data_IF_293329989611
#
_entry.id   IF_293329989611
#
_cell.length_a   1.000
_cell.length_b   1.000
_cell.length_c   1.000
_cell.angle_alpha   90.00
_cell.angle_beta   90.00
_cell.angle_gamma   90.00
#
_symmetry.space_group_name_H-M   'P 1'
#
loop_
_entity.id
_entity.type
_entity.pdbx_description
1 polymer ?
#
# COMPACT_ATOMS: atom_id res chain seq x y z
N UNK A 1 35.69 -37.32 -9.80
CA UNK A 1 36.30 -36.73 -9.06
C UNK A 1 36.55 -35.52 -10.07
N UNK A 2 35.71 -34.54 -9.39
CA UNK A 2 35.51 -33.24 -9.82
C UNK A 2 36.49 -32.34 -9.24
N UNK A 3 37.70 -31.55 -10.12
CA UNK A 3 39.07 -31.12 -9.20
C UNK A 3 38.67 -29.68 -8.49
N UNK A 4 39.50 -29.33 -7.33
CA UNK A 4 38.96 -28.45 -6.42
C UNK A 4 39.25 -27.31 -6.99
N UNK A 5 40.03 -27.07 -8.13
CA UNK A 5 40.24 -25.72 -8.66
C UNK A 5 38.78 -24.66 -9.45
N UNK A 6 38.27 -25.88 -10.08
CA UNK A 6 36.88 -25.53 -10.87
C UNK A 6 35.45 -25.21 -9.73
N UNK A 7 35.65 -25.61 -8.86
CA UNK A 7 34.81 -25.06 -7.74
C UNK A 7 35.15 -23.89 -7.36
N UNK A 8 35.92 -23.33 -7.06
CA UNK A 8 36.52 -22.24 -6.43
C UNK A 8 36.76 -21.08 -7.66
N UNK A 9 36.80 -21.38 -9.17
CA UNK A 9 36.36 -20.24 -10.11
C UNK A 9 34.88 -19.82 -10.47
N UNK A 10 34.01 -20.66 -10.02
CA UNK A 10 32.35 -20.46 -10.03
C UNK A 10 32.26 -19.66 -8.91
N UNK A 11 32.83 -20.18 -7.79
CA UNK A 11 32.88 -18.80 -6.31
C UNK A 11 33.27 -17.46 -6.62
N UNK A 12 34.20 -17.70 -7.06
CA UNK A 12 34.60 -15.97 -7.32
C UNK A 12 33.77 -15.35 -8.72
N UNK A 13 33.19 -15.83 -9.67
CA UNK A 13 32.08 -15.57 -10.18
C UNK A 13 30.70 -15.01 -9.88
N UNK A 14 30.44 -15.42 -8.47
CA UNK A 14 29.30 -14.69 -7.93
C UNK A 14 29.57 -14.21 -6.53
N UNK A 15 30.61 -13.81 -6.95
CA UNK A 15 31.20 -12.85 -5.26
C UNK A 15 31.54 -11.01 -6.16
N UNK A 16 30.58 -10.89 -7.58
CA UNK A 16 29.97 -9.80 -8.06
C UNK A 16 28.98 -9.06 -7.11
N UNK A 17 29.33 -9.21 -5.87
CA UNK A 17 28.46 -8.39 -4.77
C UNK A 17 28.47 -6.76 -5.24
N UNK A 18 26.70 -6.65 -5.72
CA UNK A 18 26.58 -5.09 -5.41
C UNK A 18 27.30 -4.58 -4.71
N UNK A 19 28.35 -3.55 -4.70
CA UNK A 19 29.08 -2.81 -3.42
C UNK A 19 27.95 -1.98 -2.96
N UNK A 20 27.53 -2.60 -1.65
CA UNK A 20 26.39 -1.99 -1.34
C UNK A 20 26.74 -0.27 -0.69
N UNK A 21 28.27 -0.19 -0.68
CA UNK A 21 28.73 1.45 0.07
C UNK A 21 28.64 2.28 -1.47
N UNK A 22 28.47 1.73 -2.78
CA UNK A 22 28.30 2.12 -3.85
C UNK A 22 26.73 2.94 -3.86
N UNK A 23 25.88 1.72 -3.95
CA UNK A 23 24.57 2.10 -3.82
C UNK A 23 23.97 2.74 -2.81
N UNK A 24 24.44 2.88 -1.44
CA UNK A 24 23.79 4.02 -0.56
C UNK A 24 24.31 5.32 -1.33
N UNK A 25 26.04 5.38 -1.16
CA UNK A 25 26.53 6.65 -1.57
C UNK A 25 25.31 7.36 -2.64
N UNK A 26 25.32 6.45 -3.74
CA UNK A 26 24.71 7.23 -5.26
C UNK A 26 23.46 7.39 -4.77
N UNK A 27 22.66 6.88 -3.91
CA UNK A 27 21.19 7.32 -3.12
C UNK A 27 21.48 8.31 -2.59
N UNK A 28 22.39 8.20 -1.45
CA UNK A 28 22.69 9.93 -0.76
C UNK A 28 22.93 10.59 -1.80
N UNK A 29 23.45 10.37 -3.12
CA UNK A 29 24.02 12.02 -3.75
C UNK A 29 22.65 12.25 -4.74
N UNK A 30 21.53 11.40 -4.81
CA UNK A 30 20.35 11.23 -5.63
C UNK A 30 19.40 12.42 -4.67
N UNK A 31 19.77 11.74 -3.65
CA UNK A 31 18.63 12.58 -2.35
C UNK A 31 19.15 14.02 -2.23
N UNK A 32 20.23 14.37 -2.09
CA UNK A 32 20.65 15.67 -2.04
C UNK A 32 20.52 16.06 -3.01
N UNK A 33 20.49 16.13 -4.39
CA UNK A 33 20.02 16.29 -5.75
C UNK A 33 18.86 17.33 -5.68
N UNK A 34 17.80 16.04 -5.64
CA UNK A 34 16.40 16.00 -4.89
C UNK A 34 16.15 17.36 -3.94
N UNK A 35 16.80 17.56 -2.70
CA UNK A 35 16.51 18.15 -1.82
C UNK A 35 16.75 19.87 -2.18
N UNK A 36 18.19 19.51 -2.62
CA UNK A 36 18.93 20.98 -3.72
C UNK A 36 17.43 21.58 -4.34
N UNK A 37 16.92 20.63 -5.43
CA UNK A 37 16.17 21.12 -6.17
C UNK A 37 14.88 21.89 -6.24
N UNK A 38 14.44 21.02 -5.01
CA UNK A 38 12.99 21.22 -3.92
C UNK A 38 13.18 22.35 -3.48
N UNK A 39 14.54 22.70 -2.86
CA UNK A 39 14.79 24.14 -2.03
C UNK A 39 14.74 25.54 -2.83
N UNK A 40 15.52 25.04 -4.07
CA UNK A 40 15.43 26.21 -5.45
C UNK A 40 13.92 26.43 -6.07
N UNK A 41 13.31 25.49 -6.01
CA UNK A 41 11.78 25.14 -6.79
C UNK A 41 10.73 26.27 -5.17
N UNK A 42 11.36 25.78 -4.43
CA UNK A 42 10.43 26.62 -2.98
C UNK A 42 10.96 28.04 -3.17
N UNK A 43 12.26 28.34 -3.01
CA UNK A 43 12.84 29.79 -3.13
C UNK A 43 12.08 30.39 -4.26
N UNK A 44 12.27 30.08 -5.59
CA UNK A 44 11.28 30.12 -6.68
C UNK A 44 10.06 30.90 -6.40
N UNK A 45 8.86 29.59 -5.79
CA UNK A 45 7.51 29.91 -5.46
C UNK A 45 7.71 31.13 -4.40
N UNK A 46 8.39 30.79 -3.50
CA UNK A 46 8.50 32.08 -2.52
C UNK A 46 8.58 33.48 -3.04
N UNK A 47 9.60 33.68 -4.00
CA UNK A 47 9.67 34.62 -4.82
C UNK A 47 8.32 35.36 -5.84
N UNK A 48 7.91 34.29 -6.48
CA UNK A 48 6.23 34.74 -6.86
C UNK A 48 5.43 35.04 -6.56
N UNK A 49 5.20 34.60 -4.99
CA UNK A 49 4.37 34.88 -3.88
C UNK A 49 4.59 36.82 -2.98
N UNK A 50 6.15 36.79 -3.31
CA UNK A 50 6.59 38.51 -2.76
C UNK A 50 6.15 39.01 -3.45
N UNK A 51 6.50 38.94 -4.79
CA UNK A 51 6.21 40.18 -6.61
C UNK A 51 4.45 39.87 -6.00
N UNK A 52 3.68 38.76 -6.11
CA UNK A 52 2.32 39.55 -6.29
C UNK A 52 1.56 39.87 -5.09
N UNK A 53 1.99 39.44 -3.72
CA UNK A 53 1.74 40.49 -2.80
C UNK A 53 1.76 41.52 -2.96
N UNK A 54 2.94 42.64 -3.55
CA UNK A 54 3.63 43.37 -3.55
C UNK A 54 2.88 44.43 -4.68
N UNK A 55 2.31 43.39 -5.73
CA UNK A 55 1.34 43.77 -6.53
C UNK A 55 -0.12 43.85 -6.13
N UNK A 56 -0.47 43.33 -5.10
CA UNK A 56 -1.59 43.76 -4.50
C UNK A 56 -1.86 44.77 -3.68
N UNK A 57 -0.93 45.31 -3.18
CA UNK A 57 -0.48 46.34 -2.05
C UNK A 57 -0.53 47.23 -3.54
N UNK A 58 0.18 47.44 -4.20
CA UNK A 58 0.38 48.81 -5.36
C UNK A 58 -1.16 49.11 -5.93
N UNK A 59 -1.76 48.08 -6.18
CA UNK A 59 -3.38 47.85 -6.14
C UNK A 59 -4.35 48.74 -5.33
N UNK A 60 -3.72 48.16 -4.11
CA UNK A 60 -5.00 48.85 -2.91
C UNK A 60 -3.99 50.32 -2.57
N UNK A 61 -3.04 50.51 -2.84
CA UNK A 61 -2.59 52.31 -3.15
C UNK A 61 -3.34 53.04 -4.20
N UNK A 62 -3.54 52.41 -5.46
CA UNK A 62 -4.02 53.03 -6.48
C UNK A 62 -5.59 53.00 -6.33
N UNK A 63 -6.29 52.49 -5.52
CA UNK A 63 -7.36 52.02 -5.30
C UNK A 63 -8.11 53.28 -4.28
N UNK A 64 -6.88 53.13 -2.83
CA UNK A 64 -7.37 54.57 -2.22
C UNK A 64 -6.68 55.88 -2.41
N UNK A 65 -5.90 56.10 -3.31
CA UNK A 65 -5.59 57.32 -3.92
C UNK A 65 -6.81 57.79 -5.09
N UNK A 66 -7.52 57.06 -5.68
CA UNK A 66 -8.62 57.25 -6.27
C UNK A 66 -9.85 57.26 -5.65
N UNK A 67 -9.75 56.85 -4.39
CA UNK A 67 -11.17 57.06 -3.53
C UNK A 67 -10.86 58.63 -2.78
N UNK A 68 -9.92 58.96 -2.56
CA UNK A 68 -9.34 60.37 -2.20
C UNK A 68 -9.94 60.95 -3.12
N UNK A 69 -10.03 61.30 -4.36
CA UNK A 69 -10.68 61.86 -5.28
C UNK A 69 -11.67 62.00 -5.84
N UNK A 70 -12.52 61.39 -5.21
CA UNK A 70 -13.73 61.28 -5.28
C UNK A 70 -15.21 61.47 -4.25
N UNK A 71 -14.48 62.15 -3.41
CA UNK A 71 -15.60 62.77 -2.18
C UNK A 71 -15.49 63.97 -2.41
N UNK A 72 -15.89 64.63 -3.40
CA UNK A 72 -16.83 66.20 -2.81
C UNK A 72 -17.96 65.90 -3.91
N UNK A 73 -19.11 66.02 -3.42
CA UNK A 73 -20.59 66.11 -4.60
C UNK A 73 -21.76 65.07 -4.18
N UNK A 74 -22.21 65.60 -3.32
CA UNK A 74 -24.06 65.60 -3.25
C UNK A 74 -24.64 64.09 -3.20
N UNK A 75 -25.30 63.24 -1.93
CA UNK A 75 -26.51 63.67 -1.36
C UNK A 75 -28.06 63.55 -1.79
N UNK A 76 -28.64 62.70 -1.19
CA UNK A 76 -29.80 62.30 -0.99
C UNK A 76 -30.46 61.24 -2.17
N UNK A 77 -31.35 60.80 -2.27
CA UNK A 77 -32.67 60.17 -1.84
C UNK A 77 -33.04 58.82 -1.88
N UNK A 78 -33.90 58.26 -0.38
CA UNK A 78 -34.89 57.45 -0.80
C UNK A 78 -35.36 55.95 -1.33
N UNK A 79 -36.30 55.61 -0.71
CA UNK A 79 -36.87 53.86 -1.07
C UNK A 79 -37.52 53.58 -2.48
N UNK A 80 -37.22 52.63 -2.51
CA UNK A 80 -38.60 52.09 -3.03
C UNK A 80 -38.36 50.69 -3.74
N UNK A 81 -38.93 49.60 -3.68
CA UNK A 81 -39.36 48.34 -3.98
C UNK A 81 -39.44 48.15 -5.70
N UNK A 82 -38.45 46.45 -5.74
CA UNK A 82 -39.23 45.35 -7.07
C UNK A 82 -39.18 45.72 -8.12
N UNK A 83 -38.22 44.90 -9.49
CA UNK A 83 -38.99 43.64 -9.99
C UNK A 83 -37.92 42.87 -10.62
N UNK A 84 -37.52 41.57 -10.78
CA UNK A 84 -37.08 40.64 -11.30
C UNK A 84 -36.89 40.75 -13.06
N UNK A 85 -36.51 40.46 -14.21
CA UNK A 85 -35.64 39.21 -14.18
C UNK A 85 -34.66 39.49 -15.27
N UNK A 86 -33.26 38.55 -15.08
CA UNK A 86 -33.10 37.77 -16.57
C UNK A 86 -31.58 37.77 -16.67
N UNK A 87 -30.52 37.37 -16.87
CA UNK A 87 -29.18 36.22 -17.80
C UNK A 87 -28.31 37.08 -17.82
N UNK A 88 -27.17 37.34 -17.43
CA UNK A 88 -26.17 37.13 -18.01
C UNK A 88 -24.81 36.36 -17.13
N UNK A 89 -24.20 35.48 -18.10
CA UNK A 89 -23.13 34.82 -17.98
C UNK A 89 -22.18 35.00 -16.68
N UNK A 90 -21.83 34.28 -15.87
CA UNK A 90 -21.10 33.79 -14.76
C UNK A 90 -20.12 32.45 -15.27
N UNK A 91 -19.94 31.79 -16.94
CA UNK A 91 -19.25 30.81 -16.87
C UNK A 91 -17.78 31.01 -16.85
N UNK A 92 -17.05 30.56 -16.26
CA UNK A 92 -15.66 30.53 -16.23
C UNK A 92 -14.73 31.16 -15.38
N UNK A 93 -14.75 30.55 -13.74
CA UNK A 93 -13.82 31.07 -13.08
C UNK A 93 -13.40 30.32 -11.98
N UNK A 94 -13.50 28.59 -12.34
CA UNK A 94 -13.28 27.82 -11.40
C UNK A 94 -12.65 26.14 -11.95
N UNK A 95 -12.08 26.70 -12.99
CA UNK A 95 -11.31 25.36 -13.50
C UNK A 95 -9.63 25.33 -13.55
N UNK A 96 -9.13 26.99 -12.95
CA UNK A 96 -7.83 26.79 -13.30
C UNK A 96 -7.00 26.51 -11.38
N UNK A 97 -8.29 26.16 -10.45
CA UNK A 97 -7.20 26.12 -9.53
C UNK A 97 -7.23 24.77 -8.86
N UNK A 98 -7.86 23.76 -9.69
CA UNK A 98 -7.60 22.29 -9.48
C UNK A 98 -6.57 21.32 -10.26
N UNK A 99 -5.75 22.15 -10.95
CA UNK A 99 -4.67 21.69 -12.06
C UNK A 99 -3.09 21.69 -11.45
N UNK A 100 -3.18 22.48 -9.96
CA UNK A 100 -1.55 22.47 -9.75
C UNK A 100 -1.32 22.38 -8.12
N UNK A 101 -2.23 20.90 -8.01
CA UNK A 101 -2.12 19.80 -6.86
C UNK A 101 -1.62 18.61 -7.74
N UNK A 102 -0.75 18.86 -8.36
CA UNK A 102 0.05 17.54 -8.65
C UNK A 102 1.35 17.63 -8.63
N UNK A 103 1.85 18.65 -7.71
CA UNK A 103 3.35 18.50 -6.96
C UNK A 103 3.42 17.11 -6.22
N UNK A 104 3.93 16.24 -6.91
CA UNK A 104 5.40 14.79 -6.29
C UNK A 104 5.23 14.60 -5.12
N UNK A 105 4.21 14.34 -4.77
CA UNK A 105 3.67 13.28 -3.93
C UNK A 105 4.66 12.02 -4.12
N UNK A 106 5.78 11.83 -3.48
CA UNK A 106 6.62 10.28 -3.43
C UNK A 106 5.34 9.08 -3.59
N UNK A 107 5.49 8.58 -4.78
CA UNK A 107 4.68 7.70 -5.32
C UNK A 107 5.02 6.45 -4.09
N UNK A 108 4.66 5.70 -3.29
CA UNK A 108 5.43 4.73 -2.76
C UNK A 108 5.12 3.74 -3.44
N UNK A 109 5.74 3.31 -3.95
CA UNK A 109 5.53 2.01 -4.79
C UNK A 109 5.13 0.73 -4.02
N UNK A 110 4.02 0.62 -4.52
CA UNK A 110 3.48 -0.87 -4.14
C UNK A 110 3.25 -1.61 -5.55
N UNK A 111 3.15 -3.12 -4.81
CA UNK A 111 2.65 -4.61 -5.99
C UNK A 111 1.35 -4.40 -6.95
N UNK A 112 0.06 -3.55 -5.86
CA UNK A 112 -0.94 -3.43 -6.73
C UNK A 112 -1.72 -1.89 -6.47
N UNK A 113 -1.69 -1.06 -6.78
CA UNK A 113 -2.77 0.23 -7.06
C UNK A 113 -3.57 0.12 -6.05
N UNK A 114 -3.32 1.34 -4.84
CA UNK A 114 -4.45 0.95 -3.63
C UNK A 114 -4.54 2.82 -3.44
N UNK A 115 -6.00 3.29 -3.00
CA UNK A 115 -6.57 4.10 -2.74
C UNK A 115 -4.88 4.90 -1.52
N UNK A 116 -5.07 6.47 -1.93
CA UNK A 116 -3.96 6.75 -0.58
C UNK A 116 -4.70 6.82 0.63
N UNK A 117 -5.84 6.50 1.14
CA UNK A 117 -5.99 6.42 2.18
C UNK A 117 -5.68 4.95 2.74
N UNK A 118 -5.48 3.56 2.05
CA UNK A 118 -5.29 2.87 2.64
C UNK A 118 -3.05 2.90 2.83
N UNK A 119 -2.98 4.01 1.58
CA UNK A 119 -1.18 3.75 1.70
C UNK A 119 -0.96 4.18 2.66
N UNK A 120 -1.62 5.62 3.26
CA UNK A 120 -1.75 6.86 4.45
C UNK A 120 -1.98 5.80 5.38
N UNK A 121 -3.08 4.95 5.96
CA UNK A 121 -3.37 4.31 7.27
C UNK A 121 -2.22 2.95 7.59
N UNK A 122 -1.67 2.27 6.23
CA UNK A 122 -1.37 0.90 6.36
C UNK A 122 0.18 0.88 6.04
N UNK A 123 0.70 1.87 5.08
CA UNK A 123 1.92 1.82 4.43
C UNK A 123 2.54 2.91 5.37
N UNK A 124 2.33 4.48 5.29
CA UNK A 124 3.05 5.64 5.36
C UNK A 124 3.00 5.76 6.76
N UNK A 125 2.19 4.92 7.60
CA UNK A 125 2.32 5.28 9.12
C UNK A 125 3.26 4.97 9.96
N UNK A 126 3.64 5.94 11.43
CA UNK A 126 4.24 5.82 12.17
C UNK A 126 4.84 4.64 13.28
N UNK A 127 3.41 3.80 12.88
CA UNK A 127 4.15 2.65 13.11
C UNK A 127 5.07 1.58 12.74
N UNK A 128 5.30 1.77 11.66
CA UNK A 128 6.09 0.67 10.58
C UNK A 128 7.37 1.49 11.17
N UNK A 129 7.79 2.69 10.98
CA UNK A 129 9.10 3.35 11.66
C UNK A 129 9.46 3.18 12.39
N UNK A 130 8.36 3.04 13.67
CA UNK A 130 9.32 3.18 14.91
C UNK A 130 9.51 1.20 15.42
N UNK A 131 8.98 0.28 14.30
CA UNK A 131 9.12 -1.41 13.87
C UNK A 131 10.70 -1.53 13.69
N UNK A 132 10.54 -0.63 12.20
CA UNK A 132 12.17 -0.98 11.47
C UNK A 132 13.35 0.05 12.48
N UNK A 133 13.14 1.23 13.06
CA UNK A 133 13.77 1.22 13.95
C UNK A 133 14.15 0.60 15.33
N UNK A 134 13.31 -0.55 16.09
CA UNK A 134 13.15 -1.24 16.71
C UNK A 134 14.17 -2.75 16.20
N UNK A 135 13.81 -3.06 15.32
CA UNK A 135 14.32 -4.22 14.67
C UNK A 135 15.76 -3.76 14.23
N UNK A 136 16.21 -3.19 13.76
CA UNK A 136 17.24 -2.05 13.70
C UNK A 136 18.16 -2.52 15.24
N UNK A 137 18.09 -1.57 16.04
CA UNK A 137 18.49 -1.46 17.54
C UNK A 137 19.06 -2.53 18.17
N UNK A 138 17.55 -3.63 18.14
CA UNK A 138 18.12 -4.84 18.79
C UNK A 138 19.27 -5.49 17.93
N UNK A 139 18.95 -5.61 16.22
CA UNK A 139 20.11 -5.97 15.78
C UNK A 139 21.60 -5.83 15.92
N UNK A 140 21.33 -4.70 16.46
CA UNK A 140 22.88 -3.70 17.28
C UNK A 140 23.66 -4.57 18.16
N UNK A 141 22.33 -4.98 18.82
CA UNK A 141 22.75 -5.24 20.68
C UNK A 141 22.90 -6.75 20.15
N UNK A 142 21.89 -7.31 20.05
CA UNK A 142 21.67 -9.03 19.91
C UNK A 142 23.03 -9.62 18.97
N UNK A 143 24.08 -10.49 19.97
CA UNK A 143 24.71 -11.23 19.34
C UNK A 143 24.82 -11.82 17.78
N UNK A 144 25.66 -11.26 16.71
CA UNK A 144 25.21 -11.92 15.76
C UNK A 144 25.16 -13.50 15.75
N UNK A 145 25.66 -14.17 16.20
CA UNK A 145 25.83 -15.76 16.49
C UNK A 145 24.15 -16.23 16.22
N UNK A 146 23.59 -15.21 17.82
CA UNK A 146 22.02 -15.83 18.32
C UNK A 146 20.94 -15.25 17.14
N UNK A 147 21.36 -14.22 16.36
CA UNK A 147 20.35 -13.42 14.95
C UNK A 147 20.70 -14.32 14.23
N UNK A 148 21.54 -15.37 13.86
CA UNK A 148 22.03 -16.02 12.53
C UNK A 148 21.27 -17.53 13.25
N UNK A 149 21.38 -18.08 14.36
CA UNK A 149 20.54 -19.13 14.85
C UNK A 149 19.37 -18.82 14.79
N UNK A 150 18.37 -17.63 15.12
CA UNK A 150 17.16 -17.44 15.41
C UNK A 150 16.84 -17.80 13.83
N UNK A 151 17.47 -16.88 13.07
CA UNK A 151 17.13 -17.02 11.17
C UNK A 151 16.86 -18.41 11.16
N UNK A 152 18.22 -19.45 11.30
CA UNK A 152 18.32 -20.94 10.48
C UNK A 152 16.98 -21.16 11.55
N UNK A 153 16.73 -21.25 13.05
CA UNK A 153 15.61 -21.99 12.75
C UNK A 153 14.21 -21.81 12.32
N UNK A 154 13.79 -20.26 12.43
CA UNK A 154 12.34 -19.72 11.53
C UNK A 154 12.85 -20.51 9.99
N UNK A 155 13.53 -20.16 9.33
CA UNK A 155 14.03 -20.30 7.98
C UNK A 155 13.48 -22.36 7.81
N UNK A 156 14.12 -22.80 8.61
CA UNK A 156 13.65 -24.39 8.44
C UNK A 156 12.70 -24.54 9.07
N UNK A 157 11.95 -24.15 10.24
CA UNK A 157 10.58 -24.48 10.42
C UNK A 157 9.59 -23.99 9.87
N UNK A 158 9.53 -22.49 9.40
CA UNK A 158 8.71 -22.17 7.60
C UNK A 158 8.69 -23.11 6.71
N UNK A 159 9.75 -23.96 6.33
CA UNK A 159 9.83 -24.68 5.36
C UNK A 159 8.99 -25.92 5.33
N UNK A 160 9.13 -26.34 6.41
CA UNK A 160 8.60 -27.45 7.12
C UNK A 160 6.66 -27.40 7.23
N UNK A 161 6.06 -26.21 7.19
CA UNK A 161 4.59 -26.11 7.60
C UNK A 161 4.14 -26.88 6.16
N UNK A 162 3.34 -27.67 6.67
CA UNK A 162 2.11 -28.43 5.66
C UNK A 162 1.10 -28.77 6.44
N UNK A 163 0.03 -29.38 5.55
CA UNK A 163 -1.38 -29.44 6.67
C UNK A 163 -1.23 -30.72 7.04
N UNK A 164 -0.58 -31.69 7.48
CA UNK A 164 -0.62 -32.32 8.33
C UNK A 164 -0.55 -31.94 9.56
N UNK A 165 -1.71 -32.83 10.20
CA UNK A 165 -2.08 -32.41 11.28
C UNK A 165 -1.06 -32.60 12.55
N UNK A 166 -1.83 -31.11 13.39
CA UNK A 166 -0.63 -31.01 14.38
C UNK A 166 0.69 -30.57 13.64
N UNK A 167 0.69 -30.25 12.86
CA UNK A 167 2.67 -29.94 11.94
C UNK A 167 2.53 -28.52 12.55
N UNK A 168 1.22 -27.74 12.73
CA UNK A 168 1.87 -26.31 12.64
C UNK A 168 1.82 -25.75 14.22
N UNK A 169 1.06 -26.78 15.31
CA UNK A 169 1.28 -26.38 16.56
C UNK A 169 2.83 -27.21 16.95
N UNK A 170 3.23 -28.02 16.79
CA UNK A 170 4.76 -28.46 16.63
C UNK A 170 5.64 -26.89 16.35
N UNK A 171 5.66 -26.66 14.97
CA UNK A 171 6.35 -25.52 14.61
C UNK A 171 6.11 -24.07 15.15
N UNK A 172 4.87 -23.82 15.83
CA UNK A 172 4.82 -22.82 17.06
C UNK A 172 5.69 -23.24 18.11
N UNK A 173 5.34 -24.02 18.64
CA UNK A 173 5.75 -24.50 19.90
C UNK A 173 6.93 -24.72 20.15
N UNK A 174 8.16 -24.61 19.02
CA UNK A 174 9.59 -24.52 18.45
C UNK A 174 9.82 -22.67 18.29
N UNK A 175 9.05 -22.57 17.72
CA UNK A 175 9.39 -20.59 17.21
C UNK A 175 9.26 -20.05 18.57
N UNK A 176 7.76 -20.11 19.43
CA UNK A 176 7.82 -19.71 20.42
C UNK A 176 8.86 -18.84 20.87
N UNK A 177 9.88 -19.86 21.13
CA UNK A 177 10.95 -19.16 22.60
C UNK A 177 11.76 -17.88 21.87
N UNK A 178 11.58 -17.46 19.81
CA UNK A 178 11.93 -16.46 19.65
C UNK A 178 10.96 -15.11 19.10
N UNK A 179 9.66 -15.59 19.98
CA UNK A 179 9.07 -14.57 19.47
C UNK A 179 8.56 -13.13 19.72
N UNK A 180 9.54 -13.33 21.11
CA UNK A 180 9.35 -11.59 22.03
C UNK A 180 10.43 -11.00 21.34
N UNK A 181 11.37 -11.16 20.16
CA UNK A 181 11.99 -10.81 19.43
C UNK A 181 11.71 -9.71 18.34
N UNK A 182 12.14 -8.74 18.11
CA UNK A 182 11.92 -7.84 16.79
C UNK A 182 13.14 -8.27 15.48
N UNK A 183 13.64 -9.62 15.66
CA UNK A 183 15.03 -10.10 14.88
C UNK A 183 13.82 -10.92 14.12
N UNK A 184 12.95 -11.99 15.42
CA UNK A 184 11.98 -12.66 15.35
C UNK A 184 11.16 -12.08 13.90
N UNK A 185 10.38 -11.56 14.67
CA UNK A 185 9.13 -10.64 13.97
C UNK A 185 9.53 -10.13 12.54
N UNK A 186 10.89 -9.93 12.05
CA UNK A 186 11.18 -9.16 10.82
C UNK A 186 11.66 -10.56 10.08
N UNK A 187 11.94 -11.37 10.87
CA UNK A 187 12.67 -12.99 10.10
C UNK A 187 11.66 -13.57 9.19
N UNK A 188 10.85 -13.91 10.35
CA UNK A 188 9.22 -13.92 9.96
C UNK A 188 8.41 -13.89 9.11
N UNK A 189 8.14 -12.68 9.44
CA UNK A 189 7.26 -12.02 8.12
C UNK A 189 8.21 -11.98 6.38
N UNK A 190 9.22 -11.93 6.82
CA UNK A 190 10.01 -12.10 5.61
C UNK A 190 9.97 -13.64 4.79
N UNK A 191 10.47 -14.47 5.39
CA UNK A 191 9.72 -15.91 5.51
C UNK A 191 8.60 -16.39 5.02
N UNK A 192 7.49 -15.67 5.50
CA UNK A 192 6.14 -16.21 5.45
C UNK A 192 6.26 -15.88 3.98
N UNK A 193 5.90 -14.67 3.64
CA UNK A 193 5.77 -13.38 2.31
C UNK A 193 7.11 -14.82 1.04
N UNK A 194 7.95 -15.29 1.49
CA UNK A 194 8.55 -15.86 0.70
C UNK A 194 8.17 -17.02 0.72
N UNK A 195 7.37 -17.87 1.72
CA UNK A 195 6.93 -19.42 1.28
C UNK A 195 5.24 -19.30 0.85
N UNK A 196 4.62 -17.77 0.65
CA UNK A 196 3.67 -17.46 0.00
C UNK A 196 4.03 -17.38 -1.55
N UNK A 197 5.41 -17.10 -1.98
CA UNK A 197 5.45 -17.32 -3.53
C UNK A 197 6.09 -18.63 -3.91
N UNK A 198 6.58 -19.28 -2.77
CA UNK A 198 7.41 -20.84 -3.05
C UNK A 198 6.03 -21.35 -2.97
N UNK A 199 6.02 -22.01 -1.72
CA UNK A 199 4.44 -23.22 -1.83
C UNK A 199 3.58 -22.78 -1.98
N UNK A 200 2.93 -21.80 -1.12
CA UNK A 200 1.02 -21.49 -1.50
C UNK A 200 0.90 -20.99 -2.97
N UNK A 201 1.51 -20.28 -3.67
CA UNK A 201 2.08 -20.65 -5.46
C UNK A 201 1.51 -22.10 -5.92
N UNK A 202 2.34 -22.59 -5.74
CA UNK A 202 2.06 -24.16 -6.13
C UNK A 202 1.36 -24.76 -5.87
N UNK A 203 0.90 -24.67 -4.07
CA UNK A 203 -0.05 -25.33 -3.66
C UNK A 203 -1.04 -24.48 -3.27
N UNK A 204 -2.35 -23.49 -4.00
CA UNK A 204 -3.39 -22.39 -3.10
C UNK A 204 -3.55 -23.10 -1.93
N UNK A 205 -4.30 -24.23 -1.62
CA UNK A 205 -4.53 -24.70 -0.69
C UNK A 205 -3.92 -24.50 0.79
N UNK A 206 -2.41 -24.49 0.54
CA UNK A 206 -1.77 -24.46 1.66
C UNK A 206 -1.52 -23.12 2.42
N UNK A 207 -2.15 -21.88 2.21
CA UNK A 207 -2.21 -20.60 2.61
C UNK A 207 -2.96 -20.81 4.15
N UNK A 208 -3.39 -22.17 4.52
CA UNK A 208 -3.99 -22.12 5.65
C UNK A 208 -3.36 -22.03 6.67
N UNK A 209 -2.23 -23.07 6.67
CA UNK A 209 -1.46 -23.80 7.94
C UNK A 209 -0.58 -22.48 7.56
N UNK A 210 -0.13 -21.32 6.84
CA UNK A 210 0.63 -20.47 7.10
C UNK A 210 -0.11 -19.47 7.71
N UNK A 211 -1.71 -18.62 7.30
CA UNK A 211 -2.60 -18.10 8.37
C UNK A 211 -2.12 -18.46 9.07
N UNK A 212 -2.83 -19.83 9.94
CA UNK A 212 -3.43 -20.31 11.30
C UNK A 212 -1.61 -19.96 11.92
N UNK A 213 -0.50 -20.40 11.41
CA UNK A 213 1.10 -20.20 12.00
C UNK A 213 0.94 -19.04 12.40
N UNK A 214 0.27 -17.93 11.62
CA UNK A 214 0.95 -16.29 11.69
C UNK A 214 -0.47 -15.57 12.88
N UNK A 215 -1.45 -16.53 12.35
CA UNK A 215 -2.51 -16.10 13.88
C UNK A 215 -1.82 -16.71 15.49
N UNK A 216 -1.36 -17.70 15.45
CA UNK A 216 -0.90 -18.02 16.51
C UNK A 216 0.69 -17.54 17.28
N UNK A 217 0.90 -16.54 16.09
CA UNK A 217 2.24 -15.67 16.82
C UNK A 217 1.81 -14.18 16.79
N UNK A 218 0.16 -14.03 16.15
CA UNK A 218 -0.36 -12.48 16.21
C UNK A 218 -0.12 -11.40 17.27
N UNK A 219 0.36 -10.42 16.36
CA UNK A 219 0.26 -9.07 17.11
C UNK A 219 0.31 -8.01 16.48
N UNK A 220 -0.47 -6.93 17.00
CA UNK A 220 -0.33 -6.20 15.99
C UNK A 220 0.79 -5.17 15.74
N UNK A 221 2.06 -4.79 15.89
CA UNK A 221 3.37 -4.97 15.01
C UNK A 221 3.40 -5.89 14.35
N UNK A 222 3.53 -7.15 14.27
CA UNK A 222 3.64 -8.17 13.70
C UNK A 222 2.74 -7.97 11.78
N UNK A 223 1.43 -7.87 12.23
CA UNK A 223 0.62 -7.38 11.52
C UNK A 223 0.77 -6.13 10.87
N UNK A 224 1.29 -5.21 11.42
CA UNK A 224 1.50 -4.27 10.79
C UNK A 224 2.73 -3.93 9.54
N UNK A 225 3.91 -4.71 10.46
CA UNK A 225 5.06 -4.81 9.81
C UNK A 225 4.85 -5.83 8.40
N UNK A 226 4.00 -6.83 8.75
CA UNK A 226 3.62 -7.91 7.38
C UNK A 226 2.83 -7.54 6.10
N UNK A 227 2.20 -6.17 6.48
CA UNK A 227 1.12 -5.69 5.52
C UNK A 227 1.94 -4.60 4.63
N UNK A 228 3.06 -4.22 5.77
CA UNK A 228 3.95 -2.97 4.86
C UNK A 228 4.67 -3.78 3.61
N UNK A 229 5.82 -5.39 4.25
CA UNK A 229 6.05 -5.58 3.34
C UNK A 229 5.43 -5.82 2.03
N UNK A 230 4.02 -6.90 2.46
CA UNK A 230 3.44 -7.80 1.44
C UNK A 230 2.68 -6.58 0.27
N UNK A 231 2.43 -5.54 1.05
CA UNK A 231 1.82 -4.38 -0.28
C UNK A 231 3.03 -3.33 -1.01
N UNK A 232 4.72 -3.68 -0.59
CA UNK A 232 5.54 -2.92 -1.17
C UNK A 232 6.51 -3.41 -1.74
N UNK A 233 6.51 -5.00 -1.68
CA UNK A 233 7.54 -6.03 -1.87
C UNK A 233 6.65 -6.29 -3.57
N UNK A 234 7.87 -6.06 -5.11
CA UNK A 234 7.61 -6.57 -5.73
C UNK A 234 7.26 -8.39 -6.28
N UNK A 235 5.84 -8.32 -6.83
CA UNK A 235 5.16 -9.70 -6.78
C UNK A 235 5.02 -9.79 -8.62
N UNK A 236 5.09 -11.25 -9.01
CA UNK A 236 4.63 -11.77 -10.28
C UNK A 236 3.27 -12.20 -10.04
N UNK A 237 3.27 -12.21 -11.90
CA UNK A 237 1.83 -12.70 -11.93
C UNK A 237 1.50 -14.32 -11.29
N UNK A 238 2.60 -15.32 -11.25
CA UNK A 238 2.59 -16.31 -10.50
C UNK A 238 2.68 -16.35 -9.00
N UNK A 239 3.15 -15.08 -8.70
CA UNK A 239 3.25 -15.20 -7.00
C UNK A 239 2.60 -14.57 -6.23
N UNK A 240 1.87 -13.84 -6.73
CA UNK A 240 0.70 -12.49 -6.00
C UNK A 240 -0.18 -13.24 -5.46
N UNK A 241 -0.60 -14.27 -6.03
CA UNK A 241 -1.64 -14.34 -4.96
C UNK A 241 -1.33 -15.50 -4.19
N UNK A 242 -0.33 -16.20 -4.32
CA UNK A 242 -0.18 -16.96 -3.20
C UNK A 242 0.33 -16.49 -1.58
N UNK A 243 1.15 -14.82 -2.16
CA UNK A 243 1.49 -13.77 -0.85
C UNK A 243 0.06 -13.52 -0.32
N UNK A 244 -0.87 -12.98 -1.39
CA UNK A 244 -2.03 -12.47 -0.70
C UNK A 244 -3.11 -13.74 -0.18
N UNK A 245 -2.86 -14.78 -0.39
CA UNK A 245 -3.68 -16.06 0.40
C UNK A 245 -3.45 -15.86 1.91
N UNK A 246 -1.94 -15.88 1.89
CA UNK A 246 -1.73 -15.87 3.16
C UNK A 246 -2.38 -14.62 4.05
N UNK A 247 -2.22 -13.49 3.75
CA UNK A 247 -2.85 -12.46 4.62
C UNK A 247 -4.34 -12.49 4.75
N UNK A 248 -5.04 -12.62 2.89
CA UNK A 248 -6.91 -12.96 3.25
C UNK A 248 -7.10 -14.43 4.27
N UNK A 249 -6.08 -15.30 4.34
CA UNK A 249 -6.11 -16.33 5.40
C UNK A 249 -6.14 -15.87 6.95
N UNK A 250 -5.65 -15.06 7.19
CA UNK A 250 -5.35 -14.18 8.52
C UNK A 250 -6.06 -13.76 8.41
N UNK A 251 -7.03 -12.62 8.00
CA UNK A 251 -8.43 -11.79 8.27
C UNK A 251 -9.43 -12.70 8.11
N UNK A 252 -9.42 -14.19 7.32
CA UNK A 252 -10.41 -14.89 7.62
C UNK A 252 -10.43 -15.58 8.85
N UNK A 253 -9.16 -16.12 9.68
CA UNK A 253 -9.43 -16.62 10.54
C UNK A 253 -9.78 -15.75 11.60
N UNK A 254 -9.09 -14.54 12.11
CA UNK A 254 -9.24 -13.70 12.95
C UNK A 254 -10.92 -13.07 12.57
N UNK A 255 -11.19 -13.07 11.57
CA UNK A 255 -13.04 -13.11 11.91
C UNK A 255 -12.88 -10.94 11.16
N UNK A 256 -12.01 -10.74 10.52
CA UNK A 256 -11.08 -9.12 10.74
C UNK A 256 -12.45 -9.05 9.38
N UNK A 257 -13.70 -9.12 9.45
CA UNK A 257 -14.06 -8.05 7.94
C UNK A 257 -13.72 -6.71 7.80
N UNK A 258 -13.75 -6.03 8.99
CA UNK A 258 -13.85 -4.81 8.17
C UNK A 258 -12.61 -4.07 7.72
N UNK A 259 -11.60 -4.76 7.90
CA UNK A 259 -10.18 -4.42 7.06
C UNK A 259 -10.38 -5.17 5.54
N UNK A 260 -10.96 -6.32 5.78
CA UNK A 260 -11.63 -6.88 4.40
C UNK A 260 -11.87 -6.11 3.26
N UNK A 261 -13.31 -5.43 4.32
CA UNK A 261 -13.96 -4.53 3.25
C UNK A 261 -13.24 -3.08 2.88
N UNK A 262 -12.48 -2.66 3.83
CA UNK A 262 -11.16 -1.58 3.60
C UNK A 262 -10.31 -1.86 2.39
N UNK A 263 -10.06 -3.33 2.56
CA UNK A 263 -8.73 -3.32 1.66
C UNK A 263 -9.48 -3.81 0.38
N UNK A 264 -10.70 -4.27 -0.35
CA UNK A 264 -11.54 -4.11 -1.35
C UNK A 264 -11.87 -3.43 -1.92
N UNK A 265 -12.53 -2.32 -1.20
CA UNK A 265 -12.73 -0.87 -1.72
C UNK A 265 -11.78 -0.08 -2.22
N UNK A 266 -10.54 -0.41 -0.89
CA UNK A 266 -9.03 0.55 -2.03
C UNK A 266 -8.69 -0.37 -3.43
N UNK A 267 -8.93 -1.55 -3.59
CA UNK A 267 -8.37 -1.70 -5.02
C UNK A 267 -9.32 -1.71 -5.90
N UNK A 268 -11.10 -1.86 -5.39
CA UNK A 268 -11.32 -1.35 -6.45
C UNK A 268 -11.74 0.01 -6.61
N UNK A 269 -11.46 0.78 -6.00
CA UNK A 269 -11.17 2.16 -6.37
C UNK A 269 -9.80 2.87 -6.97
N UNK A 270 -9.14 2.15 -7.05
CA UNK A 270 -7.74 2.26 -7.88
C UNK A 270 -7.91 2.26 -9.10
N UNK A 271 -6.77 2.78 -9.78
CA UNK A 271 -6.51 2.36 -11.38
C UNK A 271 -6.11 1.07 -11.25
N UNK A 272 -6.54 -0.09 -12.10
CA UNK A 272 -6.19 -1.62 -12.08
C UNK A 272 -4.48 -1.33 -13.09
N UNK A 273 -3.80 -2.48 -12.06
CA UNK A 273 -2.58 -3.03 -12.96
C UNK A 273 -2.58 -4.21 -13.38
N UNK A 274 -1.85 -4.94 -14.04
CA UNK A 274 -1.78 -6.03 -14.63
C UNK A 274 -2.51 -7.06 -13.34
N UNK A 275 -1.13 -6.58 -11.85
CA UNK A 275 -1.70 -7.75 -10.82
C UNK A 275 -2.50 -7.95 -10.32
N UNK A 276 -3.92 -6.70 -10.30
CA UNK A 276 -4.85 -6.24 -9.36
C UNK A 276 -5.74 -7.39 -9.87
N UNK A 277 -6.27 -7.51 -11.03
CA UNK A 277 -7.41 -8.76 -11.22
C UNK A 277 -6.68 -10.13 -10.19
N UNK A 278 -5.58 -10.62 -10.17
CA UNK A 278 -5.06 -11.61 -9.65
C UNK A 278 -5.67 -12.01 -8.15
N UNK A 279 -5.74 -10.61 -7.39
CA UNK A 279 -5.74 -10.67 -5.70
C UNK A 279 -7.29 -10.01 -5.52
N UNK A 280 -7.95 -9.46 -6.74
CA UNK A 280 -9.50 -9.16 -6.19
C UNK A 280 -9.97 -10.93 -6.34
N UNK A 281 -9.24 -11.60 -7.84
CA UNK A 281 -9.56 -13.45 -7.30
C UNK A 281 -9.73 -14.05 -5.99
N UNK A 282 -8.37 -13.95 -5.67
CA UNK A 282 -7.99 -14.60 -4.81
C UNK A 282 -9.10 -14.01 -3.39
N UNK A 283 -9.33 -12.89 -3.21
CA UNK A 283 -9.99 -11.92 -2.32
C UNK A 283 -11.25 -12.82 -2.24
N UNK A 284 -11.95 -12.48 -3.54
CA UNK A 284 -13.04 -13.05 -3.59
C UNK A 284 -13.72 -15.20 -2.98
N UNK A 285 -11.97 -15.36 -3.65
CA UNK A 285 -12.21 -17.05 -3.04
C UNK A 285 -11.96 -17.26 -1.70
N UNK A 286 -11.39 -16.34 -0.80
CA UNK A 286 -11.11 -16.53 0.22
C UNK A 286 -12.25 -15.56 1.27
N UNK A 287 -12.03 -14.44 1.21
CA UNK A 287 -12.95 -13.74 1.87
C UNK A 287 -14.21 -13.43 1.53
N UNK A 288 -14.67 -13.95 1.14
CA UNK A 288 -16.15 -13.60 0.22
C UNK A 288 -17.37 -14.34 0.56
N UNK A 289 -17.25 -15.54 1.54
CA UNK A 289 -17.74 -16.25 2.56
C UNK A 289 -17.83 -15.49 3.50
N UNK A 290 -16.51 -14.88 4.36
CA UNK A 290 -16.44 -13.73 5.40
C UNK A 290 -17.82 -12.72 5.42
N UNK A 291 -17.17 -11.83 4.28
CA UNK A 291 -17.99 -10.73 4.10
C UNK A 291 -19.90 -11.28 3.41
N UNK A 292 -20.24 -12.25 3.21
CA UNK A 292 -21.41 -12.61 3.28
C UNK A 292 -21.85 -12.95 4.04
N UNK A 293 -21.22 -13.76 5.36
CA UNK A 293 -21.75 -13.36 6.65
C UNK A 293 -22.08 -12.14 7.44
N UNK A 294 -21.11 -11.49 7.04
CA UNK A 294 -20.51 -10.69 8.20
C UNK A 294 -21.51 -9.21 7.65
N UNK A 295 -21.78 -9.05 6.31
CA UNK A 295 -22.18 -8.29 5.59
C UNK A 295 -22.97 -8.11 4.18
N UNK A 296 -24.19 -9.25 4.51
CA UNK A 296 -24.63 -9.18 2.88
C UNK A 296 -25.29 -8.83 1.94
N UNK A 297 -25.89 -7.85 2.78
CA UNK A 297 -26.21 -6.46 1.62
C UNK A 297 -25.31 -6.16 1.24
N UNK A 298 -24.27 -5.54 1.80
CA UNK A 298 -23.67 -4.79 1.36
C UNK A 298 -22.47 -5.65 -0.01
N UNK A 299 -21.98 -6.96 0.76
CA UNK A 299 -21.26 -8.04 -0.31
C UNK A 299 -22.25 -8.08 -1.50
N UNK A 300 -23.69 -8.10 -1.78
CA UNK A 300 -24.26 -7.92 -3.05
C UNK A 300 -23.76 -6.83 -4.07
N UNK A 301 -23.96 -5.48 -3.59
CA UNK A 301 -23.84 -4.69 -3.50
C UNK A 301 -22.07 -4.52 -4.44
N UNK A 302 -21.27 -5.30 -3.68
CA UNK A 302 -19.72 -5.28 -3.96
C UNK A 302 -19.74 -5.97 -5.41
N UNK A 303 -20.50 -7.06 -5.38
CA UNK A 303 -20.33 -7.81 -6.62
C UNK A 303 -21.09 -7.49 -7.07
N UNK A 304 -22.27 -6.81 -7.62
CA UNK A 304 -22.59 -5.83 -8.75
C UNK A 304 -21.88 -4.88 -9.39
N UNK A 305 -21.11 -4.16 -7.66
CA UNK A 305 -20.05 -3.10 -8.87
C UNK A 305 -19.06 -3.43 -9.30
N UNK A 306 -18.82 -4.77 -8.91
CA UNK A 306 -17.35 -5.59 -9.53
C UNK A 306 -17.88 -5.40 -11.08
N UNK A 307 -19.04 -6.33 -11.22
CA UNK A 307 -19.81 -6.66 -12.60
C UNK A 307 -19.64 -5.40 -13.18
N UNK A 308 -20.66 -4.43 -13.17
CA UNK A 308 -21.08 -2.95 -13.75
C UNK A 308 -19.65 -2.31 -13.70
N UNK A 309 -18.38 -2.05 -13.04
CA UNK A 309 -17.82 -1.29 -13.43
C UNK A 309 -16.44 -1.89 -13.16
N UNK A 310 -15.45 -2.55 -12.24
CA UNK A 310 -14.59 -2.95 -12.33
C UNK A 310 -13.84 -3.97 -13.41
N UNK A 311 -15.20 -5.30 -14.14
CA UNK A 311 -14.89 -6.17 -14.99
C UNK A 311 -14.56 -5.04 -16.43
N UNK A 312 -15.34 -4.13 -16.62
CA UNK A 312 -15.17 -2.61 -18.03
C UNK A 312 -13.94 -2.83 -18.10
N UNK A 313 -12.76 -2.83 -17.32
CA UNK A 313 -11.19 -2.10 -17.42
C UNK A 313 -10.55 -3.72 -17.52
N UNK A 314 -11.04 -4.65 -16.60
CA UNK A 314 -10.00 -5.91 -16.96
C UNK A 314 -10.17 -6.35 -18.34
N UNK A 315 -8.87 -6.78 -18.22
CA UNK A 315 -8.29 -7.64 -19.88
C UNK A 315 -7.89 -8.96 -19.88
N UNK A 316 -8.23 -9.44 -18.20
CA UNK A 316 -7.82 -11.05 -18.21
C UNK A 316 -9.19 -11.90 -18.06
N UNK A 317 -9.50 -11.93 -19.37
CA UNK A 317 -11.06 -12.99 -19.04
C UNK A 317 -10.50 -14.21 -18.64
N UNK A 318 -9.64 -14.77 -18.64
CA UNK A 318 -9.59 -16.21 -17.57
C UNK A 318 -10.11 -15.80 -16.04
N UNK A 319 -9.37 -14.55 -15.97
CA UNK A 319 -9.47 -14.39 -14.38
C UNK A 319 -11.26 -13.92 -13.69
N UNK A 320 -11.77 -13.19 -15.16
CA UNK A 320 -13.07 -12.54 -14.99
C UNK A 320 -13.75 -13.57 -14.66
N UNK A 321 -13.80 -15.10 -15.54
CA UNK A 321 -14.87 -16.32 -15.19
C UNK A 321 -14.70 -16.89 -14.43
N UNK A 322 -13.55 -16.76 -13.48
CA UNK A 322 -13.24 -17.55 -12.29
C UNK A 322 -13.72 -16.31 -10.86
N UNK A 323 -13.87 -15.07 -11.07
CA UNK A 323 -13.99 -14.37 -9.84
C UNK A 323 -16.00 -14.69 -10.35
N UNK A 324 -16.28 -14.56 -11.41
CA UNK A 324 -17.75 -15.14 -11.49
C UNK A 324 -18.46 -16.22 -11.14
N UNK A 325 -17.05 -16.99 -11.45
CA UNK A 325 -17.78 -18.60 -10.49
C UNK A 325 -17.44 -18.53 -8.92
N UNK A 326 -16.36 -17.97 -8.59
CA UNK A 326 -16.84 -17.40 -7.03
C UNK A 326 -18.63 -16.60 -6.70
N UNK A 327 -18.80 -15.87 -7.41
CA UNK A 327 -19.87 -14.91 -6.99
C UNK A 327 -21.11 -15.90 -7.42
N UNK A 328 -21.10 -16.93 -8.31
CA UNK A 328 -21.94 -18.03 -8.57
C UNK A 328 -22.48 -18.96 -6.98
N UNK A 329 -21.72 -19.17 -6.21
CA UNK A 329 -21.36 -20.00 -4.57
C UNK A 329 -22.43 -18.75 -3.91
N UNK A 330 -23.00 -17.70 -4.08
CA UNK A 330 -23.78 -16.91 -3.22
C UNK A 330 -25.50 -16.50 -4.22
N UNK A 331 -25.54 -16.93 -5.07
CA UNK A 331 -26.60 -17.26 -5.57
C UNK A 331 -26.80 -16.16 -6.86
N UNK A 332 -25.70 -15.67 -7.26
CA UNK A 332 -26.01 -14.33 -8.05
C UNK A 332 -25.55 -15.12 -9.77
N UNK A 333 -26.63 -15.05 -10.26
CA UNK A 333 -26.79 -15.54 -11.95
C UNK A 333 -25.93 -14.82 -12.62
N UNK A 334 -25.56 -15.57 -13.84
CA UNK A 334 -24.73 -14.25 -14.78
C UNK A 334 -25.78 -14.42 -16.07
N UNK A 335 -26.34 -13.10 -16.01
CA UNK A 335 -26.92 -12.68 -17.53
C UNK A 335 -25.82 -12.49 -18.50
#
# INVERSE_FOLDING_TARGET
MWDEKEIRNEWDKEAKHLNYGEIERKRKEKVDELAYRLLVEREKANKNIEEELQRLRDQEKDLTEARSISVDVEEMTEETHADDPDVSDFSTSGKELQNSINEAQPSCPTNIPFTEELVSRFILNNGYVSIEENIWKEKLVMPKAAQMQAKIQINKRLTQVSGKAGQVGKIFNVLREYSHSYVFLETFTLKIVEQGRLQVSSCPGSYREFSELFCMFYSPELMEYFRVILFTREASVNTIKGIYSIYFGVLEIQNNADEAWFFIASVLNSKQNKLSCYVVECFFSILGDLLFRECRRPFFKLMEYVKKYYFKEMNNEPCKTRIVSAFERYGMQCD
#
